data_IF_924214394036
#
_entry.id   IF_924214394036
#
_cell.length_a   1.000
_cell.length_b   1.000
_cell.length_c   1.000
_cell.angle_alpha   90.00
_cell.angle_beta   90.00
_cell.angle_gamma   90.00
#
_symmetry.space_group_name_H-M   'P 1'
#
loop_
_entity.id
_entity.type
_entity.pdbx_description
1 polymer ?
#
# COMPACT_ATOMS: atom_id res chain seq x y z
N UNK A 1 19.96 26.37 -7.95
CA UNK A 1 19.54 25.52 -8.53
C UNK A 1 19.28 24.66 -7.46
N UNK A 2 18.00 25.09 -6.68
CA UNK A 2 18.03 23.90 -5.27
C UNK A 2 16.14 23.73 -5.37
N UNK A 3 15.15 24.67 -6.13
CA UNK A 3 13.96 24.73 -5.79
C UNK A 3 13.27 23.72 -6.39
N UNK A 4 13.61 22.79 -6.77
CA UNK A 4 13.03 21.71 -7.65
C UNK A 4 13.20 20.27 -6.67
N UNK A 5 14.25 20.47 -5.73
CA UNK A 5 14.56 19.06 -4.87
C UNK A 5 13.40 18.58 -3.72
N UNK A 6 13.09 20.17 -2.79
CA UNK A 6 12.20 19.97 -2.22
C UNK A 6 10.82 20.01 -1.70
N UNK A 7 10.06 20.16 -3.87
CA UNK A 7 9.31 19.99 -4.34
C UNK A 7 8.60 18.27 -4.27
N UNK A 8 10.10 17.27 -4.73
CA UNK A 8 10.02 16.00 -5.33
C UNK A 8 9.79 15.29 -3.86
N UNK A 9 10.83 15.57 -2.88
CA UNK A 9 10.55 14.90 -1.59
C UNK A 9 9.00 14.90 -0.84
N UNK A 10 8.56 16.52 -1.08
CA UNK A 10 7.37 16.73 -0.36
C UNK A 10 6.11 15.41 -1.18
N UNK A 11 5.99 15.75 -2.65
CA UNK A 11 5.18 14.84 -3.38
C UNK A 11 5.68 12.72 -3.09
N UNK A 12 6.68 12.94 -2.61
CA UNK A 12 7.20 11.51 -2.62
C UNK A 12 6.23 11.61 -1.31
N UNK A 13 6.53 11.82 -0.07
CA UNK A 13 5.65 11.65 0.78
C UNK A 13 4.09 11.41 0.97
N UNK A 14 3.76 12.47 -0.23
CA UNK A 14 2.15 11.96 -0.17
C UNK A 14 1.61 10.85 -1.28
N UNK A 15 2.57 10.59 -2.02
CA UNK A 15 2.33 9.29 -2.31
C UNK A 15 2.28 8.12 -1.70
N UNK A 16 3.75 8.17 -0.55
CA UNK A 16 3.47 7.14 -0.10
C UNK A 16 2.40 6.91 1.34
N UNK A 17 2.20 7.96 1.45
CA UNK A 17 0.70 8.27 2.74
C UNK A 17 -0.10 7.71 2.18
N UNK A 18 -0.42 8.07 0.85
CA UNK A 18 -1.86 7.92 0.02
C UNK A 18 -1.65 6.34 -0.73
N UNK A 19 -0.65 5.81 -0.52
CA UNK A 19 -0.22 4.37 -0.76
C UNK A 19 -0.52 3.44 0.69
N UNK A 20 -1.11 3.75 1.55
CA UNK A 20 -1.73 3.01 2.82
C UNK A 20 -2.94 2.91 2.59
N UNK A 21 -3.37 3.87 1.68
CA UNK A 21 -5.33 3.94 2.02
C UNK A 21 -5.41 3.03 0.38
N UNK A 22 -4.73 3.38 -0.54
CA UNK A 22 -5.06 2.95 -1.83
C UNK A 22 -5.13 1.19 -2.01
N UNK A 23 -6.31 1.01 -2.65
CA UNK A 23 -6.98 -1.22 -2.78
C UNK A 23 -5.52 -0.84 -3.76
N UNK A 24 -4.98 -2.09 -3.92
CA UNK A 24 -3.98 -2.13 -4.93
C UNK A 24 -4.98 -3.25 -6.36
N UNK A 25 -6.27 -3.19 -5.77
CA UNK A 25 -7.17 -3.94 -6.91
C UNK A 25 -8.73 -2.60 -7.79
N UNK A 26 -8.73 -1.14 -6.94
CA UNK A 26 -9.29 -0.71 -7.68
C UNK A 26 -8.97 0.60 -7.98
N UNK A 27 -7.24 1.20 -7.65
CA UNK A 27 -6.40 2.06 -7.80
C UNK A 27 -5.25 1.68 -8.51
N UNK A 28 -5.63 1.17 -9.82
CA UNK A 28 -4.50 0.86 -10.77
C UNK A 28 -4.04 2.44 -11.43
N UNK A 29 -4.25 3.50 -12.02
CA UNK A 29 -4.23 4.33 -12.13
C UNK A 29 -3.56 5.69 -11.57
N UNK A 30 -3.23 5.30 -10.07
CA UNK A 30 -2.45 6.10 -9.02
C UNK A 30 -0.95 5.85 -8.80
N UNK A 31 -1.05 3.98 -9.36
CA UNK A 31 0.65 3.61 -9.44
C UNK A 31 1.14 4.11 -10.85
N UNK A 32 0.39 4.23 -11.81
CA UNK A 32 0.56 4.41 -13.28
C UNK A 32 0.79 6.17 -13.27
N UNK A 33 0.36 6.98 -12.19
CA UNK A 33 0.90 8.09 -11.98
C UNK A 33 1.81 8.48 -11.33
N UNK A 34 2.03 7.57 -9.95
CA UNK A 34 3.57 7.79 -9.53
C UNK A 34 4.75 7.08 -10.15
N UNK A 35 4.54 5.53 -11.01
CA UNK A 35 5.67 5.56 -11.77
C UNK A 35 6.07 6.46 -12.86
N UNK A 36 5.30 7.29 -13.75
CA UNK A 36 5.21 8.82 -14.62
C UNK A 36 6.03 9.28 -13.85
N UNK A 37 5.32 9.78 -12.06
CA UNK A 37 6.55 10.48 -11.91
C UNK A 37 7.99 10.30 -11.10
N UNK A 38 8.02 9.38 -11.18
CA UNK A 38 9.42 8.71 -10.70
C UNK A 38 10.19 8.37 -11.98
N UNK A 39 9.63 8.17 -13.00
CA UNK A 39 10.35 8.19 -14.53
C UNK A 39 11.04 9.47 -14.93
N UNK A 40 10.20 10.66 -14.60
CA UNK A 40 10.09 12.06 -15.14
C UNK A 40 10.90 12.71 -14.10
N UNK A 41 11.27 12.67 -12.67
CA UNK A 41 11.87 13.34 -11.82
C UNK A 41 12.81 12.58 -10.78
N UNK A 42 12.76 11.23 -10.87
CA UNK A 42 13.56 10.19 -9.84
C UNK A 42 14.81 9.29 -10.65
N UNK A 43 15.23 8.32 -10.09
CA UNK A 43 15.96 7.67 -10.58
C UNK A 43 15.74 5.95 -10.23
N UNK A 44 16.23 5.05 -11.06
CA UNK A 44 16.28 3.85 -10.99
C UNK A 44 15.51 2.84 -9.54
N UNK A 45 16.73 3.92 -8.33
CA UNK A 45 16.70 3.20 -6.65
C UNK A 45 15.04 3.90 -6.66
N UNK A 46 14.46 5.20 -6.40
CA UNK A 46 13.52 5.71 -6.61
C UNK A 46 12.68 4.92 -6.81
N UNK A 47 12.30 4.45 -8.20
CA UNK A 47 11.42 3.47 -8.75
C UNK A 47 11.31 1.84 -8.37
N UNK A 48 12.62 2.00 -7.72
CA UNK A 48 12.97 0.40 -7.23
C UNK A 48 12.05 0.60 -5.88
N UNK A 49 11.99 1.34 -4.78
CA UNK A 49 11.24 1.58 -3.95
C UNK A 49 10.01 1.62 -4.06
N UNK A 50 9.42 2.79 -4.75
CA UNK A 50 7.83 2.30 -4.75
C UNK A 50 7.71 1.04 -5.74
N UNK A 51 8.05 0.22 -6.14
CA UNK A 51 7.61 -1.11 -6.28
C UNK A 51 7.70 -1.94 -5.41
N UNK A 52 8.39 -1.60 -4.30
CA UNK A 52 8.60 -2.10 -3.17
C UNK A 52 7.32 -2.28 -2.13
N UNK A 53 7.08 -0.44 -2.05
CA UNK A 53 5.66 -0.24 -1.28
C UNK A 53 4.44 -0.84 -1.49
N UNK A 54 4.56 -0.93 -3.40
CA UNK A 54 3.24 -1.50 -4.28
C UNK A 54 3.12 -2.75 -3.34
N UNK A 55 4.43 -3.89 -3.44
CA UNK A 55 3.79 -5.28 -3.11
C UNK A 55 4.15 -5.22 -1.75
N UNK A 56 4.41 -4.53 -0.82
CA UNK A 56 3.76 -4.38 0.34
C UNK A 56 2.36 -4.16 0.71
N UNK A 57 2.05 -3.17 0.41
CA UNK A 57 0.55 -2.90 0.27
C UNK A 57 0.20 -4.17 0.04
N UNK A 58 0.34 -4.30 -1.33
CA UNK A 58 -0.90 -6.02 -1.47
C UNK A 58 -0.75 -6.80 -0.43
N UNK A 59 0.42 -7.29 0.16
CA UNK A 59 0.68 -8.16 1.16
C UNK A 59 -0.21 -7.37 2.30
N UNK A 60 0.12 -6.39 2.64
CA UNK A 60 -1.10 -5.74 3.73
C UNK A 60 -2.21 -6.26 3.60
N UNK A 61 -3.11 -6.01 2.11
CA UNK A 61 -4.01 -6.23 1.69
C UNK A 61 -4.81 -7.20 2.17
N UNK A 62 -3.77 -8.49 1.51
CA UNK A 62 -4.12 -10.02 1.38
C UNK A 62 -4.05 -10.48 3.01
N UNK A 63 -2.91 -9.99 3.71
CA UNK A 63 -3.24 -10.54 4.95
C UNK A 63 -3.94 -10.20 5.93
N UNK A 64 -4.17 -8.35 6.15
CA UNK A 64 -5.58 -7.91 6.96
C UNK A 64 -6.86 -8.36 6.74
N UNK A 65 -7.21 -9.02 5.57
CA UNK A 65 -8.37 -9.78 5.26
C UNK A 65 -8.05 -10.52 5.42
N UNK A 66 -6.85 -11.72 5.37
CA UNK A 66 -7.06 -12.74 6.22
C UNK A 66 -6.82 -12.79 7.63
N UNK A 67 -6.66 -11.82 8.59
CA UNK A 67 -6.35 -11.68 9.94
C UNK A 67 -7.80 -11.14 10.20
N UNK A 68 -8.57 -10.36 9.96
CA UNK A 68 -10.32 -9.74 10.05
C UNK A 68 -11.21 -11.53 10.23
N UNK A 69 -10.58 -12.01 8.82
CA UNK A 69 -11.10 -13.60 8.53
C UNK A 69 -11.38 -14.26 9.80
N UNK A 70 -9.95 -14.20 9.86
CA UNK A 70 -9.83 -15.40 11.09
C UNK A 70 -9.90 -15.35 12.39
N UNK A 71 -9.81 -13.95 12.93
CA UNK A 71 -10.50 -13.44 14.01
C UNK A 71 -11.73 -13.48 14.05
N UNK A 72 -12.86 -13.16 12.91
CA UNK A 72 -14.44 -13.51 13.05
C UNK A 72 -14.82 -15.15 13.18
N UNK A 73 -13.91 -15.84 12.51
CA UNK A 73 -14.45 -17.58 12.39
C UNK A 73 -13.78 -17.79 13.84
N UNK A 74 -12.49 -17.49 14.54
CA UNK A 74 -12.44 -18.16 16.13
C UNK A 74 -13.31 -17.42 16.59
N UNK A 75 -13.87 -16.18 16.73
CA UNK A 75 -15.45 -16.00 17.60
C UNK A 75 -16.39 -16.48 17.37
N UNK A 76 -16.51 -17.29 16.00
CA UNK A 76 -18.19 -18.30 16.16
C UNK A 76 -17.91 -19.23 16.03
N UNK A 77 -16.51 -19.80 16.51
CA UNK A 77 -16.41 -21.53 17.12
C UNK A 77 -16.58 -21.48 18.40
N UNK A 78 -16.33 -20.78 18.56
CA UNK A 78 -16.58 -21.16 20.75
C UNK A 78 -18.02 -21.07 21.13
N UNK A 79 -19.31 -20.97 20.71
CA UNK A 79 -20.27 -20.80 20.84
C UNK A 79 -20.73 -21.44 20.87
N UNK A 80 -20.30 -22.68 19.68
CA UNK A 80 -20.99 -23.86 19.21
C UNK A 80 -20.61 -24.95 20.44
N UNK A 81 -19.24 -25.11 20.68
CA UNK A 81 -18.67 -26.20 21.61
C UNK A 81 -19.39 -25.88 23.45
N UNK A 82 -19.61 -24.85 23.66
CA UNK A 82 -20.13 -24.41 24.97
C UNK A 82 -22.14 -24.83 25.10
N UNK A 83 -22.05 -25.91 24.61
CA UNK A 83 -23.33 -26.27 24.38
C UNK A 83 -23.92 -28.09 24.42
N UNK A 84 -22.69 -28.82 24.83
CA UNK A 84 -22.88 -30.14 25.03
C UNK A 84 -22.10 -30.52 26.43
#
# INVERSE_FOLDING_TARGET
>A
MERTLGEIDRARAIFAHASEICDPKVHGHFWDTWMDFEVKHGNEDTLREMLRVKRSVQQTYNTSVKHMSAQMIAAGAAKVCARF
#
